data_IF_692937778865
#
_entry.id   IF_692937778865
#
_cell.length_a   1.000
_cell.length_b   1.000
_cell.length_c   1.000
_cell.angle_alpha   90.00
_cell.angle_beta   90.00
_cell.angle_gamma   90.00
#
_symmetry.space_group_name_H-M   'P 1'
#
loop_
_entity.id
_entity.type
_entity.pdbx_description
1 polymer ?
#
# COMPACT_ATOMS: atom_id res chain seq x y z
N UNK A 1 -31.18 30.72 46.76
CA UNK A 1 -31.59 30.14 45.66
C UNK A 1 -31.08 31.50 44.60
N UNK A 2 -30.03 30.95 44.40
CA UNK A 2 -29.00 31.88 42.96
C UNK A 2 -28.21 31.17 42.05
N UNK A 3 -28.73 30.72 40.94
CA UNK A 3 -28.45 30.84 39.76
C UNK A 3 -26.98 29.83 39.51
N UNK A 4 -27.46 28.72 39.34
CA UNK A 4 -26.11 27.49 38.77
C UNK A 4 -26.29 27.38 37.09
N UNK A 5 -26.12 28.32 36.37
CA UNK A 5 -26.33 28.17 35.12
C UNK A 5 -24.83 28.13 34.27
N UNK A 6 -24.19 27.10 34.48
CA UNK A 6 -23.04 26.58 33.97
C UNK A 6 -23.30 26.14 32.35
N UNK A 7 -23.40 27.67 31.93
CA UNK A 7 -23.41 27.25 29.87
C UNK A 7 -21.77 26.75 29.82
N UNK A 8 -21.96 25.58 29.43
CA UNK A 8 -21.00 24.92 29.03
C UNK A 8 -21.35 24.88 27.29
N UNK A 9 -20.49 26.03 26.94
CA UNK A 9 -20.24 26.91 25.59
C UNK A 9 -19.58 25.80 24.31
N UNK A 10 -20.26 24.79 23.95
CA UNK A 10 -19.85 23.77 22.77
C UNK A 10 -19.57 24.73 21.66
N UNK A 11 -18.31 24.97 21.90
CA UNK A 11 -17.74 24.94 20.02
C UNK A 11 -17.69 24.49 18.98
N UNK A 12 -17.83 24.89 17.92
CA UNK A 12 -18.25 24.31 16.79
C UNK A 12 -17.06 22.76 16.64
N UNK A 13 -16.94 22.05 16.95
CA UNK A 13 -15.71 20.84 16.64
C UNK A 13 -16.08 21.39 15.24
N UNK A 14 -14.91 21.85 14.39
CA UNK A 14 -14.61 21.89 13.45
C UNK A 14 -14.57 20.36 12.53
N UNK A 15 -15.50 19.59 12.23
CA UNK A 15 -15.04 18.93 11.08
C UNK A 15 -14.22 19.29 10.03
N UNK A 16 -13.00 18.66 10.80
CA UNK A 16 -11.79 18.44 9.44
C UNK A 16 -12.00 16.83 8.90
N UNK A 17 -13.02 16.89 8.00
CA UNK A 17 -13.33 15.93 7.13
C UNK A 17 -11.82 15.93 6.44
N UNK A 18 -11.03 14.90 6.72
CA UNK A 18 -10.13 14.53 5.76
C UNK A 18 -10.33 14.60 4.50
N UNK A 19 -9.70 15.08 3.12
CA UNK A 19 -9.88 15.22 2.33
C UNK A 19 -10.42 13.78 1.78
N UNK A 20 -12.10 13.97 1.76
CA UNK A 20 -13.15 12.65 1.32
C UNK A 20 -12.91 12.83 -0.48
N UNK A 21 -12.19 11.68 -1.26
CA UNK A 21 -12.12 11.17 -2.17
C UNK A 21 -13.36 11.73 -3.17
N UNK A 22 -14.36 12.21 -2.81
CA UNK A 22 -15.08 12.63 -3.52
C UNK A 22 -15.53 13.51 -4.97
N UNK A 23 -15.09 14.64 -4.28
CA UNK A 23 -15.30 16.01 -4.82
C UNK A 23 -14.12 16.40 -6.20
N UNK A 24 -12.84 16.18 -6.02
CA UNK A 24 -11.72 16.30 -6.77
C UNK A 24 -11.76 15.84 -8.31
N UNK A 25 -12.02 14.65 -7.83
CA UNK A 25 -11.56 13.75 -8.99
C UNK A 25 -13.19 13.35 -10.03
N UNK A 26 -14.03 13.77 -9.53
CA UNK A 26 -15.65 14.14 -10.22
C UNK A 26 -15.28 15.15 -11.36
N UNK A 27 -14.73 16.19 -10.18
CA UNK A 27 -14.95 17.39 -11.26
C UNK A 27 -13.28 17.43 -12.52
N UNK A 28 -12.64 17.18 -11.94
CA UNK A 28 -11.45 16.74 -13.30
C UNK A 28 -11.40 15.73 -14.39
N UNK A 29 -12.29 14.65 -13.86
CA UNK A 29 -12.24 13.34 -14.70
C UNK A 29 -13.41 13.09 -14.49
N UNK A 30 -14.45 13.04 -14.69
CA UNK A 30 -15.41 12.54 -14.23
C UNK A 30 -15.63 11.24 -15.03
N UNK A 31 -15.15 10.37 -15.70
CA UNK A 31 -15.14 9.48 -16.71
C UNK A 31 -14.53 8.03 -15.55
N UNK A 32 -13.55 8.65 -15.03
CA UNK A 32 -12.66 7.94 -13.99
C UNK A 32 -13.51 7.96 -12.46
N UNK A 33 -14.14 8.52 -11.94
CA UNK A 33 -14.63 8.60 -11.34
C UNK A 33 -16.53 7.91 -11.36
N UNK A 34 -16.83 8.15 -12.47
CA UNK A 34 -17.89 6.81 -12.73
C UNK A 34 -17.67 5.64 -13.26
N UNK A 35 -16.21 5.24 -13.31
CA UNK A 35 -15.78 3.94 -13.93
C UNK A 35 -15.30 3.30 -11.99
N UNK A 36 -14.89 3.75 -11.40
CA UNK A 36 -14.75 3.80 -9.63
C UNK A 36 -15.74 3.56 -9.19
N UNK A 37 -16.59 3.94 -9.52
CA UNK A 37 -18.02 3.87 -8.71
C UNK A 37 -18.75 2.38 -9.17
N UNK A 38 -18.69 2.49 -10.24
CA UNK A 38 -18.74 0.83 -11.10
C UNK A 38 -18.66 0.03 -10.74
N UNK A 39 -16.74 0.13 -10.80
CA UNK A 39 -16.28 -1.18 -10.16
C UNK A 39 -16.70 -1.56 -8.37
N UNK A 40 -16.92 -0.19 -7.84
CA UNK A 40 -17.47 -0.57 -6.47
C UNK A 40 -18.55 -1.41 -6.58
N UNK A 41 -19.85 -0.92 -7.40
CA UNK A 41 -20.84 -1.76 -7.29
C UNK A 41 -20.71 -3.22 -8.07
N UNK A 42 -19.65 -3.21 -8.64
CA UNK A 42 -19.39 -4.85 -9.60
C UNK A 42 -19.26 -5.40 -8.31
N UNK A 43 -18.10 -5.28 -7.46
CA UNK A 43 -17.66 -5.57 -5.86
C UNK A 43 -18.54 -5.79 -5.02
N UNK A 44 -19.51 -5.09 -4.96
CA UNK A 44 -20.52 -5.30 -3.60
C UNK A 44 -21.23 -6.18 -4.17
N UNK A 45 -21.72 -6.13 -5.70
CA UNK A 45 -22.92 -7.15 -6.27
C UNK A 45 -22.46 -8.68 -6.64
N UNK A 46 -21.35 -9.10 -6.68
CA UNK A 46 -20.95 -10.12 -7.39
C UNK A 46 -20.01 -11.40 -5.97
N UNK A 47 -20.03 -12.60 -6.41
CA UNK A 47 -19.25 -13.23 -5.44
C UNK A 47 -17.88 -13.54 -6.09
N UNK A 48 -16.89 -12.89 -5.55
CA UNK A 48 -15.89 -12.87 -5.86
C UNK A 48 -15.13 -14.23 -5.33
N UNK A 49 -14.17 -14.97 -6.77
CA UNK A 49 -14.07 -15.89 -6.00
C UNK A 49 -12.25 -16.48 -6.73
N UNK A 50 -11.72 -15.52 -6.98
CA UNK A 50 -10.21 -15.45 -7.31
C UNK A 50 -9.05 -15.74 -6.32
N UNK A 51 -8.56 -16.25 -5.98
CA UNK A 51 -7.87 -16.66 -4.95
C UNK A 51 -7.09 -15.97 -4.16
N UNK A 52 -6.21 -15.01 -5.27
CA UNK A 52 -5.21 -14.17 -4.71
C UNK A 52 -5.97 -12.59 -4.76
N UNK A 53 -7.35 -12.49 -5.55
CA UNK A 53 -7.95 -10.98 -4.98
C UNK A 53 -8.17 -11.11 -3.55
N UNK A 54 -8.73 -9.87 -2.52
CA UNK A 54 -9.31 -9.50 -1.27
C UNK A 54 -9.65 -7.96 -1.58
N UNK A 55 -10.66 -7.81 -0.51
CA UNK A 55 -11.01 -6.72 0.10
C UNK A 55 -9.92 -6.02 0.99
N UNK A 56 -9.59 -4.64 0.78
CA UNK A 56 -8.49 -3.89 1.62
C UNK A 56 -9.45 -3.52 2.52
N UNK A 57 -9.01 -2.79 3.86
CA UNK A 57 -9.51 -1.91 4.75
C UNK A 57 -9.84 -1.08 4.07
N UNK A 58 -10.69 0.10 4.93
CA UNK A 58 -10.46 1.48 4.40
C UNK A 58 -9.25 2.48 4.89
N UNK A 59 -8.97 1.99 6.39
CA UNK A 59 -7.40 2.64 6.78
C UNK A 59 -6.27 2.72 5.68
N UNK A 60 -6.36 1.16 5.05
CA UNK A 60 -5.65 0.84 3.99
C UNK A 60 -5.34 1.88 2.87
N UNK A 61 -7.02 1.83 2.61
CA UNK A 61 -7.42 2.59 1.57
C UNK A 61 -6.78 4.27 1.93
N UNK A 62 -7.23 5.01 3.26
CA UNK A 62 -7.22 6.15 3.33
C UNK A 62 -5.03 6.54 3.37
N UNK A 63 -4.67 5.39 3.97
CA UNK A 63 -2.97 5.68 3.59
C UNK A 63 -2.25 5.40 2.45
N UNK A 64 -2.70 4.79 1.51
CA UNK A 64 -2.18 5.16 0.11
C UNK A 64 -2.46 6.23 -0.65
N UNK A 65 -4.17 6.90 -0.23
CA UNK A 65 -4.26 8.43 -1.46
C UNK A 65 -3.75 9.27 -0.40
N UNK A 66 -2.46 8.90 0.75
CA UNK A 66 -2.05 10.25 1.68
C UNK A 66 -1.41 11.02 0.49
N UNK A 67 -0.96 12.09 1.68
CA UNK A 67 0.29 12.85 1.33
C UNK A 67 1.70 12.57 1.01
N UNK A 68 1.84 10.60 1.48
CA UNK A 68 2.96 10.54 1.44
C UNK A 68 3.68 10.10 -0.04
N UNK A 69 2.73 9.87 -0.81
CA UNK A 69 2.91 10.18 -2.27
C UNK A 69 3.71 11.07 -3.13
N UNK A 70 3.75 12.03 -2.50
CA UNK A 70 4.77 13.29 -2.82
C UNK A 70 6.28 12.95 -2.26
N UNK A 71 6.15 12.31 -1.38
CA UNK A 71 7.77 12.06 -0.97
C UNK A 71 8.47 11.57 -1.98
N UNK A 72 9.70 11.82 -2.58
CA UNK A 72 10.67 10.87 -2.94
C UNK A 72 11.64 10.82 -1.59
N UNK A 73 11.62 9.57 -1.16
CA UNK A 73 12.94 9.05 -0.07
C UNK A 73 13.92 7.87 -0.12
N UNK A 74 14.93 8.06 -1.47
CA UNK A 74 15.50 7.03 -1.98
C UNK A 74 16.74 6.41 -1.00
N UNK A 75 16.93 5.60 -0.28
CA UNK A 75 17.78 4.92 0.55
C UNK A 75 16.71 3.99 1.58
N UNK A 76 17.44 4.02 2.96
CA UNK A 76 16.59 3.13 3.95
C UNK A 76 16.66 4.30 4.98
N UNK A 77 15.41 4.00 6.25
CA UNK A 77 15.08 5.36 7.44
C UNK A 77 16.46 5.86 7.82
N UNK A 78 16.57 7.05 8.20
CA UNK A 78 17.89 7.37 8.42
C UNK A 78 19.64 7.58 7.82
N UNK A 79 18.70 6.55 6.44
CA UNK A 79 20.42 6.60 5.39
C UNK A 79 19.69 7.13 3.76
N UNK A 80 19.04 8.61 4.14
CA UNK A 80 18.25 8.44 2.90
C UNK A 80 19.48 9.53 2.21
N UNK A 81 19.36 9.78 0.37
CA UNK A 81 19.43 10.19 -0.11
C UNK A 81 19.47 12.10 -0.56
N UNK A 82 18.11 12.18 -0.40
CA UNK A 82 17.58 13.46 -0.16
C UNK A 82 16.73 13.92 1.40
N UNK A 83 16.62 14.78 2.03
CA UNK A 83 16.44 15.71 2.97
C UNK A 83 14.60 15.47 3.19
N UNK A 84 13.94 15.90 4.44
CA UNK A 84 12.72 15.96 4.67
C UNK A 84 12.24 14.53 4.89
N UNK A 85 12.57 13.53 4.63
CA UNK A 85 12.31 12.12 4.84
C UNK A 85 11.96 11.76 6.93
N UNK A 86 11.99 12.89 7.12
CA UNK A 86 11.86 12.52 9.11
C UNK A 86 10.83 11.61 9.09
N UNK A 87 9.27 12.02 8.40
CA UNK A 87 7.79 11.64 8.62
C UNK A 87 7.98 9.94 7.59
N UNK A 88 8.50 9.59 6.29
CA UNK A 88 7.89 8.79 5.87
C UNK A 88 9.15 7.49 6.26
N UNK A 89 10.30 8.10 6.89
CA UNK A 89 11.30 7.26 8.25
C UNK A 89 10.47 6.55 9.30
N UNK A 90 9.89 7.26 9.91
CA UNK A 90 8.52 6.60 10.42
C UNK A 90 7.95 5.42 10.13
N UNK A 91 6.77 6.08 8.92
CA UNK A 91 5.62 5.32 8.13
C UNK A 91 7.07 4.12 7.80
N UNK A 92 7.90 3.55 7.25
CA UNK A 92 8.58 3.06 6.88
C UNK A 92 8.92 2.21 7.94
N UNK A 93 9.72 2.20 8.90
CA UNK A 93 9.73 1.89 10.35
C UNK A 93 8.45 1.01 10.81
N UNK A 94 7.60 1.27 10.83
CA UNK A 94 6.51 0.91 11.12
C UNK A 94 5.59 0.01 10.66
N UNK A 95 6.60 0.16 9.04
CA UNK A 95 5.98 -1.16 8.48
C UNK A 95 7.42 -2.41 8.71
N UNK A 96 8.02 -1.81 8.65
CA UNK A 96 9.79 -2.87 8.71
C UNK A 96 8.91 -3.77 10.25
N UNK A 97 8.65 -3.09 11.21
CA UNK A 97 8.76 -3.85 12.85
C UNK A 97 7.82 -4.96 12.61
N UNK A 98 6.54 -4.06 12.41
CA UNK A 98 5.27 -5.47 12.67
C UNK A 98 5.82 -6.70 11.88
N UNK A 99 6.13 -5.87 10.39
CA UNK A 99 6.54 -7.60 9.58
C UNK A 99 8.23 -8.17 10.37
N UNK A 100 8.53 -7.68 10.69
CA UNK A 100 10.07 -8.12 11.68
C UNK A 100 8.95 -9.50 12.78
N UNK A 101 8.19 -8.81 13.25
CA UNK A 101 7.72 -9.69 14.56
C UNK A 101 6.49 -10.33 13.77
N UNK A 102 5.97 -10.37 13.00
CA UNK A 102 4.86 -11.12 12.19
C UNK A 102 5.33 -12.46 11.97
N UNK A 103 6.89 -12.26 11.33
CA UNK A 103 7.02 -13.51 10.80
C UNK A 103 8.14 -13.88 11.31
N UNK A 104 8.73 -13.42 12.35
CA UNK A 104 9.92 -13.86 13.15
C UNK A 104 11.18 -13.82 12.50
N UNK A 105 11.55 -12.70 11.32
CA UNK A 105 11.84 -12.42 10.74
C UNK A 105 13.51 -11.55 10.87
N UNK A 106 14.49 -11.86 11.13
CA UNK A 106 15.81 -11.28 11.49
C UNK A 106 15.76 -9.50 10.46
N UNK A 107 15.70 -9.58 9.02
CA UNK A 107 15.60 -8.67 7.81
C UNK A 107 14.40 -8.91 8.08
N UNK A 108 13.74 -7.27 7.03
CA UNK A 108 12.65 -7.21 6.02
C UNK A 108 13.02 -6.08 5.18
N UNK A 109 12.58 -6.05 4.12
CA UNK A 109 12.57 -4.86 2.92
C UNK A 109 10.45 -4.87 2.83
N UNK A 110 10.46 -3.60 2.65
CA UNK A 110 8.80 -2.77 2.78
C UNK A 110 9.25 -2.01 1.20
N UNK A 111 9.85 -2.01 0.80
CA UNK A 111 10.06 -0.63 -0.51
C UNK A 111 9.82 -1.76 -1.97
N UNK A 112 9.91 -3.30 -1.84
CA UNK A 112 9.68 -3.87 -3.22
C UNK A 112 8.14 -3.13 -3.74
N UNK A 113 7.87 -3.15 -4.92
CA UNK A 113 6.37 -2.21 -5.21
C UNK A 113 5.57 -3.43 -5.32
N UNK A 114 5.68 -4.61 -6.35
CA UNK A 114 4.75 -5.67 -6.24
C UNK A 114 5.43 -7.15 -5.58
N UNK A 115 5.02 -8.43 -5.77
CA UNK A 115 5.61 -9.40 -5.69
C UNK A 115 6.61 -10.20 -6.66
N UNK A 116 6.37 -9.54 -8.01
CA UNK A 116 7.45 -10.24 -8.90
C UNK A 116 8.59 -9.34 -8.86
N UNK A 117 9.00 -7.84 -8.33
CA UNK A 117 9.77 -7.13 -8.04
C UNK A 117 10.59 -7.22 -6.52
N UNK A 118 9.69 -8.00 -5.87
CA UNK A 118 10.75 -8.99 -4.65
C UNK A 118 10.94 -10.34 -4.93
N UNK A 119 10.91 -10.60 -5.87
CA UNK A 119 11.26 -12.08 -6.61
C UNK A 119 12.70 -11.63 -7.47
N UNK A 120 12.51 -10.44 -8.57
CA UNK A 120 13.25 -10.40 -8.97
C UNK A 120 14.78 -9.29 -7.96
N UNK A 121 14.62 -8.71 -6.86
CA UNK A 121 15.18 -7.87 -6.29
C UNK A 121 16.29 -9.55 -5.21
N UNK A 122 15.67 -10.79 -4.81
CA UNK A 122 16.18 -11.98 -4.98
C UNK A 122 17.15 -12.20 -5.91
N UNK A 123 16.44 -12.36 -7.02
CA UNK A 123 17.84 -13.08 -7.97
C UNK A 123 18.79 -12.04 -8.09
N UNK A 124 18.76 -10.96 -8.37
CA UNK A 124 19.65 -9.85 -8.24
C UNK A 124 20.37 -9.80 -7.29
N UNK A 125 20.26 -10.22 -6.27
CA UNK A 125 20.99 -10.33 -4.94
C UNK A 125 21.66 -11.41 -4.25
N UNK A 126 21.12 -12.27 -5.07
CA UNK A 126 21.61 -13.85 -4.99
C UNK A 126 21.82 -14.93 -5.90
N UNK A 127 21.75 -14.50 -7.26
CA UNK A 127 22.25 -14.86 -8.19
C UNK A 127 22.68 -13.97 -9.36
N UNK A 128 23.51 -15.33 -10.48
CA UNK A 128 24.10 -14.54 -11.60
C UNK A 128 23.29 -14.78 -12.67
N UNK A 129 23.26 -13.80 -13.40
CA UNK A 129 23.28 -14.52 -15.07
C UNK A 129 23.62 -15.59 -15.65
N UNK A 130 22.86 -16.79 -15.81
CA UNK A 130 23.50 -17.92 -15.97
C UNK A 130 23.04 -19.29 -14.97
N UNK A 131 22.68 -18.15 -14.04
CA UNK A 131 22.56 -19.65 -13.10
C UNK A 131 21.77 -20.37 -13.06
N UNK A 132 21.73 -21.86 -12.35
CA UNK A 132 20.00 -22.63 -12.67
C UNK A 132 19.46 -22.02 -11.28
N UNK A 133 17.91 -22.07 -11.09
CA UNK A 133 17.02 -22.41 -10.13
C UNK A 133 16.28 -23.49 -10.70
N UNK A 134 15.95 -24.11 -9.28
CA UNK A 134 14.71 -25.15 -9.21
C UNK A 134 13.30 -24.03 -8.83
N UNK A 135 12.63 -24.68 -9.81
CA UNK A 135 11.09 -23.78 -9.23
C UNK A 135 10.01 -24.54 -9.68
N UNK A 136 8.52 -24.54 -9.34
CA UNK A 136 7.38 -25.55 -10.12
C UNK A 136 7.07 -24.60 -11.52
N UNK A 137 6.80 -25.52 -12.06
CA UNK A 137 6.40 -25.16 -13.71
C UNK A 137 4.96 -24.51 -13.37
N UNK A 138 4.76 -23.36 -14.40
CA UNK A 138 3.68 -22.84 -14.36
C UNK A 138 2.26 -23.38 -14.19
N UNK A 139 2.14 -24.66 -15.76
CA UNK A 139 0.94 -25.66 -15.33
C UNK A 139 1.27 -26.54 -14.21
N UNK A 140 1.76 -26.20 -13.38
CA UNK A 140 1.32 -27.17 -12.12
C UNK A 140 1.00 -25.96 -11.20
N UNK A 141 0.60 -25.37 -11.12
CA UNK A 141 0.60 -24.21 -10.15
C UNK A 141 1.34 -23.07 -9.81
N UNK A 142 2.60 -22.85 -10.46
CA UNK A 142 4.12 -21.95 -10.55
C UNK A 142 3.35 -20.89 -10.64
N UNK A 143 4.28 -19.84 -10.55
CA UNK A 143 4.18 -18.47 -10.47
C UNK A 143 4.84 -17.58 -12.28
N UNK A 144 4.25 -16.91 -12.86
CA UNK A 144 5.71 -16.17 -14.19
C UNK A 144 7.01 -16.35 -13.89
N UNK A 145 7.18 -15.29 -12.45
CA UNK A 145 8.41 -14.75 -12.08
C UNK A 145 9.07 -16.34 -11.42
N UNK A 146 8.76 -17.50 -11.67
CA UNK A 146 10.00 -18.11 -10.88
C UNK A 146 10.27 -19.23 -12.58
N UNK A 147 10.68 -18.19 -13.78
CA UNK A 147 11.29 -19.10 -14.62
C UNK A 147 10.65 -19.11 -15.89
N UNK A 148 9.51 -18.77 -15.86
CA UNK A 148 8.80 -18.73 -17.04
C UNK A 148 9.20 -17.61 -18.25
N UNK A 149 9.30 -17.97 -19.50
CA UNK A 149 10.24 -17.36 -20.58
C UNK A 149 9.21 -16.20 -20.42
N UNK A 150 7.50 -15.74 -20.39
CA UNK A 150 7.07 -14.97 -20.50
C UNK A 150 7.62 -13.72 -19.70
N UNK A 151 8.44 -13.67 -18.74
CA UNK A 151 8.69 -12.69 -18.04
C UNK A 151 10.49 -12.52 -17.25
N UNK A 152 10.65 -11.87 -16.96
CA UNK A 152 12.10 -11.44 -16.48
C UNK A 152 12.66 -12.84 -15.94
N UNK A 153 12.62 -13.48 -15.34
CA UNK A 153 13.32 -14.50 -14.88
C UNK A 153 13.35 -15.82 -15.36
#
# INVERSE_FOLDING_TARGET
>A
MSDLSHRTESGPVGSTSAPGLGGGLRRVDPEIFDAIATEEKRQRENIELIASENFTSRAVMEAQGSVLTNKYAEGYPRKRWYGGCENVDVAEQLAIDPAKRLFGAEHVTVQPHSGAQANMAVYFAAIKPGDKILTMNLAHGGHLTHGHPANFS
#
